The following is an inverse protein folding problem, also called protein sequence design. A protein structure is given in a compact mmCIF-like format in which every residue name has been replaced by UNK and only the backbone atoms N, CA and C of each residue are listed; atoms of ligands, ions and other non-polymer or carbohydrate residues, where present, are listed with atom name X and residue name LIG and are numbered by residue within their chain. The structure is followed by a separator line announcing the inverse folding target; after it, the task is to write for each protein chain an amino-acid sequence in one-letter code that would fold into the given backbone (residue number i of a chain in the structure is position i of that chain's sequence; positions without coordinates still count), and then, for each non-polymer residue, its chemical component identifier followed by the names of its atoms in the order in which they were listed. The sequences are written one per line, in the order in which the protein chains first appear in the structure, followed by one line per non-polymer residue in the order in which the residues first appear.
data_IF_307126261482
#
_entry.id   IF_307126261482
#
_cell.length_a   1.000
_cell.length_b   1.000
_cell.length_c   1.000
_cell.angle_alpha   90.00
_cell.angle_beta   90.00
_cell.angle_gamma   90.00
#
_symmetry.space_group_name_H-M   'P 1'
#
loop_
_entity.id
_entity.type
_entity.pdbx_description
1 polymer ?
#
# COMPACT_ATOMS: atom_id res chain seq x y z
N UNK A 1 16.49 17.86 -8.41
CA UNK A 1 16.36 16.79 -8.22
C UNK A 1 16.30 15.28 -8.63
N UNK A 2 16.50 13.95 -8.73
CA UNK A 2 16.59 13.08 -9.14
C UNK A 2 14.90 12.08 -8.89
N UNK A 3 13.93 11.90 -9.33
CA UNK A 3 12.81 11.27 -8.83
C UNK A 3 13.64 10.12 -8.31
N UNK A 4 12.65 9.97 -7.08
CA UNK A 4 13.33 8.81 -6.52
C UNK A 4 13.04 7.02 -6.82
N UNK A 5 14.20 6.21 -6.65
CA UNK A 5 14.15 5.24 -7.27
C UNK A 5 13.26 3.88 -6.44
N UNK A 6 11.90 3.17 -7.11
CA UNK A 6 11.53 2.51 -6.78
C UNK A 6 12.25 1.62 -6.69
N UNK A 7 11.87 1.01 -5.34
CA UNK A 7 12.40 0.13 -4.64
C UNK A 7 11.45 -1.12 -3.81
N UNK A 8 12.00 -2.53 -4.08
CA UNK A 8 10.67 -3.49 -3.21
C UNK A 8 11.09 -3.07 -1.96
N UNK A 9 10.05 -2.81 -0.83
CA UNK A 9 10.36 -3.05 0.15
C UNK A 9 9.50 -5.02 1.27
N UNK A 10 9.87 -5.10 1.85
CA UNK A 10 9.66 -6.74 2.54
C UNK A 10 7.71 -6.21 3.13
N UNK A 11 7.12 -7.15 3.14
CA UNK A 11 5.94 -6.79 3.51
C UNK A 11 6.03 -6.60 5.53
N UNK A 12 5.16 -5.68 6.11
CA UNK A 12 5.06 -5.50 7.15
C UNK A 12 5.02 -6.15 7.82
N UNK A 13 4.07 -7.39 7.24
CA UNK A 13 3.65 -8.64 8.42
C UNK A 13 4.06 -9.61 7.83
N UNK A 14 4.92 -10.56 8.44
CA UNK A 14 5.36 -11.69 8.45
C UNK A 14 4.63 -12.72 7.65
N UNK A 15 3.58 -12.67 7.83
CA UNK A 15 2.69 -13.66 6.87
C UNK A 15 0.96 -12.20 6.54
N UNK A 16 1.40 -12.51 5.27
CA UNK A 16 0.35 -11.37 5.19
C UNK A 16 -1.04 -11.45 5.00
N UNK A 17 -1.93 -10.10 4.94
CA UNK A 17 -3.48 -10.69 5.37
C UNK A 17 -4.18 -10.87 4.19
N UNK A 18 -4.52 -11.95 3.78
CA UNK A 18 -5.03 -12.88 2.61
C UNK A 18 -6.33 -13.08 2.51
N UNK A 19 -6.92 -12.36 1.48
CA UNK A 19 -8.88 -12.64 1.42
C UNK A 19 -8.97 -13.90 1.83
N UNK A 20 -7.96 -15.07 1.26
CA UNK A 20 -8.42 -16.46 1.40
C UNK A 20 -7.64 -17.48 2.14
N UNK A 21 -7.82 -18.20 2.94
CA UNK A 21 -7.75 -19.01 4.19
C UNK A 21 -7.56 -20.27 3.70
N UNK A 22 -6.40 -20.79 3.23
CA UNK A 22 -6.41 -22.35 3.16
C UNK A 22 -6.30 -23.07 4.61
N UNK A 23 -7.49 -23.84 4.74
CA UNK A 23 -7.54 -24.46 6.29
C UNK A 23 -6.95 -26.13 5.94
N UNK A 24 -6.46 -26.66 6.81
CA UNK A 24 -5.90 -28.20 6.80
C UNK A 24 -6.14 -29.12 7.64
N UNK A 25 -7.59 -29.69 8.18
CA UNK A 25 -7.82 -31.04 9.04
C UNK A 25 -6.54 -31.80 9.71
N UNK A 26 -5.69 -31.67 10.20
CA UNK A 26 -4.89 -32.56 10.73
C UNK A 26 -5.22 -33.40 11.33
N UNK A 27 -6.54 -33.93 11.54
CA UNK A 27 -6.89 -35.00 11.60
C UNK A 27 -7.56 -36.05 10.76
N UNK A 28 -7.27 -35.59 9.41
CA UNK A 28 -7.43 -35.91 8.13
C UNK A 28 -5.88 -36.31 7.35
N UNK A 29 -5.40 -35.15 7.54
CA UNK A 29 -4.22 -34.81 6.79
C UNK A 29 -2.83 -36.48 7.37
N UNK A 30 -3.02 -36.95 5.83
CA UNK A 30 -1.76 -38.05 6.21
C UNK A 30 -0.41 -37.17 5.70
N UNK A 31 -0.21 -36.01 5.69
CA UNK A 31 0.82 -35.17 5.32
C UNK A 31 1.81 -36.60 3.76
N UNK A 32 0.68 -36.54 3.20
CA UNK A 32 1.63 -37.40 1.31
C UNK A 32 2.04 -36.17 0.88
N UNK A 33 1.82 -34.83 0.70
CA UNK A 33 2.82 -33.73 0.02
C UNK A 33 2.04 -33.46 -1.10
N UNK A 34 0.98 -33.75 -1.51
CA UNK A 34 0.31 -33.76 -2.87
C UNK A 34 0.04 -32.61 -3.60
N UNK A 35 -0.60 -31.70 -2.30
CA UNK A 35 -1.44 -30.32 -2.20
C UNK A 35 0.25 -29.39 -2.56
N UNK A 36 1.62 -29.87 -2.06
CA UNK A 36 2.91 -29.06 -2.41
C UNK A 36 3.12 -29.34 -3.82
N UNK A 37 3.00 -30.50 -4.51
CA UNK A 37 3.50 -30.65 -5.94
C UNK A 37 2.28 -30.13 -6.84
N UNK A 38 1.38 -29.79 -6.67
CA UNK A 38 0.26 -29.57 -7.22
C UNK A 38 0.39 -28.19 -7.27
N UNK A 39 0.03 -27.33 -6.36
CA UNK A 39 -0.52 -25.88 -6.39
C UNK A 39 1.37 -25.31 -6.53
N UNK A 40 0.89 -25.07 -7.59
CA UNK A 40 2.16 -24.03 -7.97
C UNK A 40 2.28 -22.98 -7.60
N UNK A 41 1.19 -22.00 -6.88
CA UNK A 41 1.89 -20.66 -6.49
C UNK A 41 2.93 -21.03 -4.79
N UNK A 42 3.22 -21.82 -4.39
CA UNK A 42 4.18 -22.41 -3.07
C UNK A 42 3.22 -22.15 -2.03
N UNK A 43 1.83 -21.85 -2.30
CA UNK A 43 1.09 -22.01 -0.71
C UNK A 43 1.35 -23.04 0.18
N UNK A 44 1.70 -24.67 -0.95
CA UNK A 44 2.01 -25.45 0.39
C UNK A 44 3.67 -25.82 0.16
N UNK A 45 3.93 -26.58 1.09
CA UNK A 45 5.70 -26.72 1.20
C UNK A 45 5.68 -27.99 2.16
N UNK A 46 6.40 -29.18 1.28
CA UNK A 46 7.22 -30.16 2.23
C UNK A 46 8.81 -29.95 2.07
N UNK A 47 9.11 -29.81 3.23
CA UNK A 47 10.77 -29.68 3.69
C UNK A 47 10.97 -31.06 3.37
N UNK A 48 12.44 -31.01 2.63
CA UNK A 48 13.20 -32.41 2.39
C UNK A 48 14.03 -32.48 3.89
N UNK A 49 13.59 -33.90 4.15
CA UNK A 49 14.17 -34.82 5.86
C UNK A 49 12.80 -34.26 6.32
N UNK A 50 11.52 -33.27 6.48
CA UNK A 50 10.65 -34.11 7.15
C UNK A 50 9.20 -34.93 6.55
N UNK A 51 8.80 -35.42 7.60
CA UNK A 51 7.48 -36.34 7.48
C UNK A 51 6.29 -35.70 7.68
N UNK A 52 6.43 -34.11 7.25
CA UNK A 52 5.07 -32.86 7.97
C UNK A 52 5.39 -31.96 6.77
N UNK A 53 3.80 -31.39 6.22
CA UNK A 53 4.00 -30.86 5.41
C UNK A 53 3.46 -29.16 6.37
N UNK A 54 4.72 -28.19 6.13
CA UNK A 54 4.27 -27.10 6.16
C UNK A 54 2.83 -26.17 6.50
N UNK A 55 2.64 -25.29 6.93
CA UNK A 55 1.57 -24.54 7.85
C UNK A 55 1.29 -23.75 5.75
N UNK A 56 0.20 -24.13 5.52
CA UNK A 56 -0.31 -23.55 4.32
C UNK A 56 0.14 -21.71 4.72
N UNK A 57 0.74 -21.11 3.18
CA UNK A 57 1.35 -19.50 3.22
C UNK A 57 -0.39 -19.41 2.50
N UNK A 58 -1.14 -18.99 3.00
CA UNK A 58 -2.67 -18.24 2.83
C UNK A 58 -2.41 -16.79 1.79
N UNK A 59 -1.62 -16.26 1.85
CA UNK A 59 -1.39 -15.35 1.48
C UNK A 59 -0.57 -15.41 -0.06
N UNK A 60 0.13 -16.29 -0.51
CA UNK A 60 -0.03 -16.87 -1.68
C UNK A 60 -1.02 -17.83 -2.75
N UNK A 61 -2.40 -17.87 -1.79
CA UNK A 61 -3.70 -18.28 -2.55
C UNK A 61 -4.57 -17.32 -3.99
N UNK A 62 -4.82 -18.04 -4.80
CA UNK A 62 -5.02 -17.17 -5.61
C UNK A 62 -7.40 -17.42 -5.83
N UNK A 63 -7.91 -18.54 -4.19
CA UNK A 63 -8.81 -18.18 -4.16
C UNK A 63 -9.06 -19.32 -4.94
N UNK A 64 -10.52 -19.27 -5.42
CA UNK A 64 -11.44 -20.10 -6.11
C UNK A 64 -11.12 -19.75 -7.62
N UNK A 65 -10.39 -19.31 -8.36
CA UNK A 65 -9.93 -18.77 -9.09
C UNK A 65 -9.30 -20.30 -10.02
N UNK A 66 -8.51 -20.90 -8.97
CA UNK A 66 -8.16 -22.40 -9.54
C UNK A 66 -8.85 -23.54 -9.92
N UNK A 67 -10.06 -23.36 -9.07
CA UNK A 67 -11.10 -24.62 -8.93
C UNK A 67 -10.86 -25.57 -10.19
N UNK A 68 -11.25 -24.99 -10.95
CA UNK A 68 -11.58 -25.63 -12.58
C UNK A 68 -9.98 -26.23 -12.81
N UNK A 69 -9.45 -25.56 -12.18
CA UNK A 69 -7.71 -25.81 -12.65
C UNK A 69 -6.90 -27.07 -12.60
N UNK A 70 -6.05 -28.15 -13.31
CA UNK A 70 -5.67 -29.40 -13.10
C UNK A 70 -4.52 -29.17 -11.86
N UNK A 71 -4.63 -28.34 -11.09
CA UNK A 71 -3.76 -27.84 -9.97
C UNK A 71 -4.12 -27.50 -8.55
N UNK A 72 -5.61 -27.43 -8.99
CA UNK A 72 -6.46 -27.04 -7.54
C UNK A 72 -6.82 -28.35 -6.35
N UNK A 73 -5.50 -27.46 -5.24
CA UNK A 73 -4.88 -28.72 -4.13
C UNK A 73 -5.80 -29.16 -3.23
N UNK A 74 -7.34 -28.36 -3.21
CA UNK A 74 -8.59 -29.22 -2.23
C UNK A 74 -9.38 -30.40 -3.41
N UNK A 75 -9.28 -30.16 -4.36
CA UNK A 75 -9.98 -31.62 -5.31
C UNK A 75 -8.84 -32.72 -4.89
N UNK A 76 -7.41 -31.95 -5.68
CA UNK A 76 -6.37 -33.43 -4.98
C UNK A 76 -6.01 -33.59 -4.01
N UNK A 77 -6.24 -33.10 -2.94
CA UNK A 77 -6.52 -33.66 -1.71
C UNK A 77 -7.32 -35.03 -1.59
N UNK A 78 -6.26 -36.49 -1.13
CA UNK A 78 -6.57 -37.73 -1.14
C UNK A 78 -7.63 -38.32 0.12
N UNK A 79 -7.48 -37.32 1.31
CA UNK A 79 -8.16 -37.44 2.55
C UNK A 79 -9.37 -36.46 2.28
N UNK A 80 -9.36 -35.36 1.32
CA UNK A 80 -10.57 -34.21 1.78
C UNK A 80 -9.82 -33.37 3.01
N UNK A 81 -8.79 -33.07 3.04
CA UNK A 81 -8.28 -32.32 4.50
C UNK A 81 -7.90 -31.12 4.03
N UNK A 82 -8.51 -30.70 3.10
CA UNK A 82 -8.21 -28.87 2.81
C UNK A 82 -9.27 -29.10 2.43
N UNK A 83 -9.44 -27.35 2.88
CA UNK A 83 -10.63 -26.23 2.49
C UNK A 83 -10.20 -24.80 2.02
N UNK A 84 -10.93 -24.58 1.64
CA UNK A 84 -10.95 -22.83 1.41
C UNK A 84 -12.26 -21.95 2.39
N UNK A 85 -11.97 -20.71 3.16
CA UNK A 85 -12.23 -19.89 3.84
C UNK A 85 -11.83 -18.69 3.68
N UNK A 86 -13.19 -17.33 3.47
CA UNK A 86 -12.48 -16.14 3.97
C UNK A 86 -11.86 -15.98 4.73
N UNK A 87 -10.54 -15.60 5.19
CA UNK A 87 -10.24 -14.99 6.00
C UNK A 87 -10.98 -14.13 7.36
N UNK A 88 -10.83 -14.79 8.85
CA UNK A 88 -11.29 -13.60 9.54
C UNK A 88 -10.76 -12.22 9.85
N UNK A 89 -9.26 -12.15 9.32
CA UNK A 89 -8.54 -10.97 9.32
C UNK A 89 -8.95 -10.04 8.34
N UNK A 90 -9.01 -10.39 6.99
CA UNK A 90 -9.66 -9.92 5.52
C UNK A 90 -11.67 -9.62 5.92
N UNK A 91 -12.17 -10.26 7.20
CA UNK A 91 -13.72 -9.97 7.54
C UNK A 91 -13.78 -8.78 8.11
N UNK A 92 -12.53 -8.38 8.93
CA UNK A 92 -13.01 -7.76 10.02
C UNK A 92 -12.15 -6.10 9.80
N UNK A 93 -11.39 -6.37 8.91
CA UNK A 93 -10.28 -4.76 8.87
C UNK A 93 -11.17 -4.03 8.03
N UNK A 94 -11.27 -2.80 8.10
CA UNK A 94 -11.57 -1.47 7.15
C UNK A 94 -13.21 -1.35 7.78
N UNK A 95 -13.53 -0.23 6.85
CA UNK A 95 -14.68 0.61 6.88
C UNK A 95 -15.66 0.91 5.45
N UNK A 96 -16.18 1.88 5.32
CA UNK A 96 -16.87 2.16 4.07
C UNK A 96 -16.24 3.01 3.74
N UNK A 97 -15.19 4.23 4.37
CA UNK A 97 -14.18 4.91 3.62
C UNK A 97 -13.08 4.32 3.24
N UNK A 98 -12.11 3.18 4.38
CA UNK A 98 -11.01 2.40 3.57
C UNK A 98 -11.71 1.02 3.58
N UNK A 99 -12.16 0.38 2.35
CA UNK A 99 -12.06 -0.94 2.62
C UNK A 99 -10.83 -1.67 2.83
N UNK A 100 -11.77 -2.67 2.66
CA UNK A 100 -10.45 -3.79 2.95
C UNK A 100 -9.72 -3.91 1.46
N UNK A 101 -10.01 -3.93 0.32
CA UNK A 101 -8.93 -4.04 -0.57
C UNK A 101 -8.51 -2.64 -0.75
N UNK A 102 -8.81 -1.56 -0.45
CA UNK A 102 -8.33 -0.18 -0.21
C UNK A 102 -7.20 -0.55 0.51
N UNK A 103 -7.11 -0.91 1.70
CA UNK A 103 -6.53 -0.78 2.74
C UNK A 103 -4.89 -2.24 2.44
N UNK A 104 -5.38 -3.06 1.73
CA UNK A 104 -4.59 -4.39 1.40
C UNK A 104 -3.44 -3.88 -0.08
N UNK A 105 -4.34 -3.07 -0.92
CA UNK A 105 -4.03 -2.46 -2.18
C UNK A 105 -3.06 -1.47 -1.81
N UNK A 106 -2.80 -0.69 -0.99
CA UNK A 106 -2.19 0.16 -0.87
C UNK A 106 -0.76 0.04 0.04
N UNK A 107 -1.24 -1.48 0.97
CA UNK A 107 0.20 -1.64 1.58
C UNK A 107 0.88 -2.32 0.50
N UNK A 108 0.18 -3.22 -0.59
CA UNK A 108 0.87 -3.49 -1.62
C UNK A 108 1.44 -2.63 -2.57
N UNK A 109 1.15 -1.74 -2.93
CA UNK A 109 1.55 -0.04 -3.50
C UNK A 109 2.81 0.19 -2.46
N UNK A 110 2.68 0.52 -1.12
CA UNK A 110 3.74 0.96 -0.58
C UNK A 110 4.91 -0.13 -0.68
N UNK A 111 4.94 -1.31 -0.66
CA UNK A 111 5.48 -2.31 -0.82
C UNK A 111 6.65 -3.17 -2.02
N UNK A 112 5.14 -2.25 -3.23
CA UNK A 112 6.04 -2.48 -4.58
C UNK A 112 6.29 -1.48 -5.44
N UNK A 113 5.85 0.01 -4.43
CA UNK A 113 5.91 0.99 -5.76
C UNK A 113 4.87 0.89 -7.00
N UNK A 114 3.57 0.27 -6.86
CA UNK A 114 3.06 -0.35 -8.09
C UNK A 114 1.66 -0.33 -7.43
N UNK A 115 0.66 0.37 -8.53
CA UNK A 115 -0.62 -0.05 -8.61
C UNK A 115 -1.34 -1.13 -8.97
N UNK A 116 -1.61 -1.68 -7.63
CA UNK A 116 -2.24 -3.40 -8.34
C UNK A 116 -3.00 -3.52 -8.99
N UNK A 117 -3.17 -4.33 -9.98
CA UNK A 117 -4.48 -4.70 -11.23
C UNK A 117 -5.43 -5.66 -10.74
N UNK A 118 -6.54 -5.45 -10.97
CA UNK A 118 -7.55 -6.46 -10.63
C UNK A 118 -8.12 -6.60 -9.36
N UNK A 119 -7.39 -5.90 -8.04
CA UNK A 119 -7.82 -5.65 -6.88
C UNK A 119 -9.35 -5.03 -6.65
N UNK A 120 -10.51 -4.79 -6.24
CA UNK A 120 -10.87 -3.47 -5.81
C UNK A 120 -10.48 -2.07 -5.02
N UNK A 121 -9.32 -1.76 -5.39
CA UNK A 121 -8.43 -0.74 -5.00
C UNK A 121 -8.65 0.55 -5.30
N UNK A 122 -9.65 0.62 -6.34
CA UNK A 122 -10.23 1.57 -7.07
C UNK A 122 -11.14 2.45 -6.50
N UNK A 123 -12.03 1.59 -5.93
CA UNK A 123 -13.28 2.07 -5.83
C UNK A 123 -13.77 2.27 -4.23
N UNK A 124 -13.81 3.13 -3.23
CA UNK A 124 -14.34 2.68 -1.91
C UNK A 124 -15.98 1.95 -2.01
N UNK A 125 -16.48 2.61 -0.30
CA UNK A 125 -17.31 1.88 -0.30
C UNK A 125 -18.38 3.14 0.22
N UNK A 126 -17.97 3.89 0.06
CA UNK A 126 -18.79 5.34 1.30
C UNK A 126 -20.11 5.79 0.67
N UNK A 127 -20.23 5.47 -0.38
CA UNK A 127 -21.33 6.19 -1.36
C UNK A 127 -21.03 7.77 -1.77
N UNK A 128 -19.89 8.02 -1.63
CA UNK A 128 -19.95 9.47 -1.97
C UNK A 128 -18.18 9.80 -2.30
N UNK A 129 -17.81 10.92 -2.35
CA UNK A 129 -16.34 11.57 -2.28
C UNK A 129 -16.17 11.30 -3.57
N UNK A 130 -15.14 10.54 -3.52
CA UNK A 130 -13.95 10.04 -4.97
C UNK A 130 -14.57 8.52 -5.14
N UNK A 131 -15.15 7.91 -4.64
CA UNK A 131 -16.18 6.84 -5.43
C UNK A 131 -17.04 6.90 -5.91
N UNK A 132 -17.37 8.14 -6.50
CA UNK A 132 -18.55 8.87 -7.36
C UNK A 132 -17.57 9.69 -8.57
N UNK A 133 -16.01 9.76 -8.53
CA UNK A 133 -16.00 10.45 -9.26
C UNK A 133 -14.99 9.22 -9.85
N UNK A 134 -15.06 9.27 -11.87
CA UNK A 134 -14.42 8.62 -12.51
C UNK A 134 -13.74 8.87 -13.99
N UNK A 135 -12.25 8.97 -14.30
CA UNK A 135 -11.82 9.81 -14.96
C UNK A 135 -12.35 9.20 -16.72
N UNK A 136 -12.54 10.20 -17.52
CA UNK A 136 -13.00 9.59 -19.07
C UNK A 136 -11.07 9.42 -20.17
N UNK A 137 -10.93 8.16 -19.84
CA UNK A 137 -9.73 7.97 -20.72
C UNK A 137 -9.96 7.89 -22.31
N UNK A 138 -9.41 8.23 -22.60
CA UNK A 138 -8.85 8.43 -24.49
C UNK A 138 -9.28 7.09 -24.94
N UNK A 139 -10.14 6.76 -25.82
CA UNK A 139 -10.21 5.50 -26.73
C UNK A 139 -9.10 4.70 -27.45
N UNK A 140 -8.77 4.09 -26.76
CA UNK A 140 -7.90 3.03 -27.51
C UNK A 140 -6.26 2.74 -26.49
N UNK A 141 -6.42 3.51 -25.40
CA UNK A 141 -5.66 3.16 -24.46
C UNK A 141 -6.29 1.87 -23.74
N UNK A 142 -6.06 0.89 -23.95
CA UNK A 142 -6.68 -0.01 -23.16
C UNK A 142 -6.03 -0.09 -21.93
N UNK A 143 -6.58 0.61 -20.85
CA UNK A 143 -6.43 -0.14 -19.79
C UNK A 143 -5.43 -1.73 -19.42
N UNK A 144 -4.43 -1.67 -19.21
CA UNK A 144 -4.00 -2.99 -18.90
C UNK A 144 -5.02 -3.82 -18.48
N UNK A 145 -5.80 -4.65 -19.13
CA UNK A 145 -6.93 -5.49 -18.47
C UNK A 145 -6.36 -6.73 -18.39
N UNK A 146 -5.44 -7.54 -17.33
CA UNK A 146 -4.94 -8.85 -17.32
C UNK A 146 -6.33 -9.42 -17.40
N UNK A 147 -6.91 -9.82 -18.48
CA UNK A 147 -8.14 -10.86 -18.15
C UNK A 147 -8.29 -11.71 -17.39
N UNK A 148 -9.07 -12.24 -16.84
CA UNK A 148 -9.56 -13.12 -15.84
C UNK A 148 -9.01 -14.61 -16.32
N UNK A 149 -8.24 -14.65 -16.60
CA UNK A 149 -7.45 -16.30 -17.37
C UNK A 149 -6.18 -15.96 -17.49
N UNK A 150 -5.12 -17.13 -16.85
CA UNK A 150 -4.14 -17.82 -16.95
C UNK A 150 -2.82 -16.87 -16.39
N UNK A 151 -3.20 -16.48 -14.85
CA UNK A 151 -1.83 -16.25 -13.79
C UNK A 151 -0.62 -17.12 -13.71
N UNK A 152 -0.25 -17.68 -15.13
CA UNK A 152 1.15 -18.68 -15.22
C UNK A 152 2.45 -17.81 -14.76
N UNK A 153 3.12 -18.47 -13.95
CA UNK A 153 3.98 -18.17 -12.84
C UNK A 153 5.27 -17.43 -13.40
N UNK A 154 5.49 -16.97 -14.50
CA UNK A 154 6.57 -16.64 -15.19
C UNK A 154 6.15 -15.08 -15.60
N UNK A 155 5.21 -14.67 -14.58
CA UNK A 155 5.48 -13.05 -15.15
C UNK A 155 5.91 -12.44 -13.90
N UNK A 156 6.58 -13.20 -12.95
CA UNK A 156 6.70 -12.37 -11.52
C UNK A 156 8.62 -11.98 -12.24
N UNK A 157 9.16 -12.75 -13.31
CA UNK A 157 10.01 -13.00 -13.80
C UNK A 157 10.28 -11.99 -15.05
N UNK A 158 9.54 -11.17 -15.23
CA UNK A 158 9.30 -9.42 -16.03
C UNK A 158 9.10 -8.80 -15.29
N UNK A 159 10.34 -7.62 -15.14
CA UNK A 159 10.81 -6.60 -14.31
C UNK A 159 9.32 -6.00 -14.10
N UNK A 160 8.65 -6.02 -12.95
CA UNK A 160 7.79 -5.22 -12.61
C UNK A 160 7.49 -3.62 -13.56
N UNK A 161 8.65 -3.30 -13.80
CA UNK A 161 8.45 -1.90 -14.72
C UNK A 161 8.49 -2.68 -15.92
N UNK A 162 8.98 -3.56 -16.69
CA UNK A 162 7.84 -3.41 -18.21
C UNK A 162 6.66 -3.08 -18.36
N UNK A 163 5.87 -2.97 -17.70
CA UNK A 163 4.46 -2.76 -18.07
C UNK A 163 4.70 -1.21 -17.53
N UNK A 164 5.17 -0.44 -17.26
CA UNK A 164 5.18 1.16 -16.99
C UNK A 164 5.17 1.70 -18.61
N UNK A 165 4.09 3.30 -18.88
CA UNK A 165 4.13 3.66 -19.76
C UNK A 165 5.41 4.65 -19.98
N UNK A 166 6.16 4.69 -21.46
CA UNK A 166 6.92 5.45 -21.71
C UNK A 166 6.70 6.66 -20.84
N UNK A 167 7.62 6.95 -19.87
CA UNK A 167 7.65 8.09 -19.03
C UNK A 167 7.39 9.20 -20.14
N UNK A 168 6.41 10.18 -20.27
CA UNK A 168 6.20 11.17 -21.38
C UNK A 168 6.40 12.30 -20.49
N UNK A 169 7.40 12.68 -21.06
CA UNK A 169 8.59 13.61 -21.14
C UNK A 169 7.92 15.22 -20.85
N UNK A 170 6.82 15.04 -21.64
CA UNK A 170 5.95 16.63 -21.55
C UNK A 170 5.24 16.89 -20.50
N UNK A 171 4.69 16.28 -19.39
CA UNK A 171 3.81 16.56 -18.32
C UNK A 171 4.75 16.78 -17.17
N UNK A 172 4.22 18.03 -16.52
CA UNK A 172 5.38 18.26 -15.36
C UNK A 172 3.96 17.86 -14.37
N UNK A 173 4.12 17.70 -13.42
CA UNK A 173 3.48 17.38 -12.07
C UNK A 173 3.76 18.68 -10.97
N UNK A 174 4.95 19.41 -11.91
CA UNK A 174 5.15 20.97 -10.31
C UNK A 174 4.28 21.74 -10.57
N UNK A 175 4.07 22.03 -9.07
CA UNK A 175 3.52 23.23 -9.05
C UNK A 175 3.60 24.71 -8.21
N UNK A 176 3.11 25.77 -8.43
CA UNK A 176 3.32 26.35 -7.26
C UNK A 176 1.70 26.80 -6.68
N UNK A 177 2.64 27.12 -4.93
CA UNK A 177 1.23 27.15 -4.07
C UNK A 177 1.16 28.55 -4.41
N UNK A 178 2.35 29.59 -3.81
CA UNK A 178 1.71 31.24 -3.91
C UNK A 178 1.81 31.55 -5.05
N UNK A 179 0.35 31.75 -5.33
CA UNK A 179 -0.06 32.53 -6.57
C UNK A 179 -0.29 34.21 -6.35
N UNK A 180 -0.24 34.14 -5.24
CA UNK A 180 0.04 36.28 -4.66
C UNK A 180 1.05 36.46 -4.78
N UNK A 181 1.15 37.57 -4.69
CA UNK A 181 2.84 38.74 -4.24
C UNK A 181 3.23 38.04 -3.16
N UNK A 182 4.98 37.84 -3.35
CA UNK A 182 5.66 37.89 -1.74
C UNK A 182 6.52 36.35 -2.35
N UNK A 183 7.12 35.51 -1.83
CA UNK A 183 8.09 34.20 -1.68
C UNK A 183 7.16 33.25 -2.08
N UNK A 184 7.99 32.94 -3.13
CA UNK A 184 7.15 31.63 -4.50
C UNK A 184 7.80 30.41 -3.77
N UNK A 185 6.70 29.27 -3.29
CA UNK A 185 6.99 28.07 -2.99
C UNK A 185 6.48 27.37 -4.34
N UNK A 186 7.20 26.27 -4.83
CA UNK A 186 7.10 25.69 -5.42
C UNK A 186 7.39 23.55 -4.75
N UNK A 187 5.80 23.25 -5.31
CA UNK A 187 6.55 21.56 -5.28
C UNK A 187 5.92 20.25 -6.48
N UNK A 188 7.23 20.01 -6.12
CA UNK A 188 7.55 19.03 -7.23
C UNK A 188 5.98 18.03 -7.81
N UNK A 189 5.47 18.11 -6.79
CA UNK A 189 4.22 16.98 -7.10
C UNK A 189 3.22 17.75 -6.58
N UNK A 190 1.91 17.36 -6.84
CA UNK A 190 0.79 18.41 -6.58
C UNK A 190 0.28 17.41 -5.17
N UNK A 191 0.62 17.35 -4.42
CA UNK A 191 0.35 16.60 -2.91
C UNK A 191 1.74 16.90 -1.57
N UNK A 192 1.14 17.10 -0.36
CA UNK A 192 1.91 17.37 0.72
C UNK A 192 1.22 16.51 1.51
N UNK A 193 1.94 16.24 2.64
CA UNK A 193 1.66 15.34 3.79
C UNK A 193 0.95 16.45 5.19
N UNK A 194 -0.78 15.71 5.42
CA UNK A 194 -1.60 16.57 6.27
C UNK A 194 -0.96 16.34 7.71
N UNK A 195 -1.92 17.68 8.39
CA UNK A 195 -0.94 17.68 9.91
C UNK A 195 -1.37 16.19 10.69
N UNK A 196 -0.21 15.58 11.12
CA UNK A 196 -0.54 14.33 11.93
C UNK A 196 0.67 14.44 13.48
N UNK A 197 0.29 14.96 14.39
CA UNK A 197 1.13 15.49 15.76
C UNK A 197 2.04 14.02 16.22
N UNK A 198 2.82 14.56 16.91
CA UNK A 198 3.38 13.39 17.87
C UNK A 198 2.46 13.12 19.20
N UNK A 199 2.65 11.94 19.49
CA UNK A 199 1.63 11.62 19.89
C UNK A 199 0.46 10.77 19.34
N UNK A 200 -0.30 11.29 18.30
CA UNK A 200 -0.74 10.51 17.61
C UNK A 200 -0.16 9.52 16.68
N UNK A 201 1.23 10.06 16.16
CA UNK A 201 2.00 9.16 15.48
C UNK A 201 3.43 8.98 15.89
N UNK A 202 4.54 8.04 16.17
CA UNK A 202 5.96 8.05 16.77
C UNK A 202 6.29 9.19 15.85
N UNK A 203 7.30 9.36 16.55
CA UNK A 203 8.96 10.17 15.94
C UNK A 203 9.50 9.68 14.46
N UNK A 204 9.36 8.19 14.35
CA UNK A 204 9.78 7.40 13.51
C UNK A 204 8.91 7.68 11.98
N UNK A 205 7.96 7.69 12.47
CA UNK A 205 7.22 7.75 11.20
C UNK A 205 7.01 9.59 10.58
N UNK A 206 7.11 10.64 12.02
CA UNK A 206 7.14 11.51 11.44
C UNK A 206 8.72 11.78 10.82
N UNK A 207 10.19 11.14 10.86
CA UNK A 207 11.17 11.07 10.32
C UNK A 207 10.89 10.99 8.93
N UNK A 208 9.89 9.46 9.00
CA UNK A 208 10.23 9.40 7.40
C UNK A 208 9.44 9.81 6.19
N UNK A 209 8.02 10.34 6.98
CA UNK A 209 7.40 11.20 5.77
C UNK A 209 8.17 12.63 5.76
N UNK A 210 9.06 12.65 7.03
CA UNK A 210 9.96 14.16 6.30
C UNK A 210 10.77 14.00 5.32
N UNK A 211 11.55 12.62 5.47
CA UNK A 211 12.87 12.02 4.40
C UNK A 211 11.64 11.89 3.11
N UNK A 212 10.80 11.44 3.30
CA UNK A 212 9.52 11.58 1.80
C UNK A 212 9.56 12.73 1.35
N UNK A 213 9.08 13.42 1.82
CA UNK A 213 8.88 14.72 1.75
C UNK A 213 10.02 15.64 0.66
N UNK A 214 11.28 14.99 1.28
CA UNK A 214 12.25 16.09 0.93
C UNK A 214 12.78 15.24 -0.22
N UNK A 215 12.67 13.86 -0.57
CA UNK A 215 12.97 13.25 -1.64
C UNK A 215 11.95 13.20 -2.57
N UNK A 216 10.79 13.70 -2.23
CA UNK A 216 9.79 14.10 -3.66
C UNK A 216 9.80 15.51 -3.97
N UNK A 217 10.32 16.21 -3.16
CA UNK A 217 10.86 18.09 -3.34
C UNK A 217 9.07 18.47 -3.27
N UNK A 218 8.03 18.10 -2.02
CA UNK A 218 7.24 18.58 -1.01
C UNK A 218 7.22 18.58 0.63
N UNK A 219 6.28 18.47 1.18
CA UNK A 219 6.32 19.13 2.48
C UNK A 219 5.53 17.78 2.74
N UNK A 220 5.42 17.66 4.61
CA UNK A 220 4.66 17.30 5.61
C UNK A 220 4.47 18.17 6.63
N UNK A 221 3.59 18.17 7.29
CA UNK A 221 3.06 18.85 8.75
C UNK A 221 3.04 18.13 10.10
N UNK A 222 3.68 18.85 10.80
CA UNK A 222 3.72 18.45 12.38
C UNK A 222 2.68 17.93 12.93
N UNK A 223 1.37 18.48 12.61
CA UNK A 223 -0.04 17.83 13.47
C UNK A 223 0.37 19.14 14.63
N UNK A 224 -0.62 19.08 15.48
CA UNK A 224 -0.66 19.95 16.83
C UNK A 224 0.31 19.53 17.76
N UNK A 225 1.08 18.37 17.61
CA UNK A 225 1.96 17.80 18.81
C UNK A 225 3.21 18.53 18.65
N UNK A 226 3.62 19.70 18.24
CA UNK A 226 4.67 20.29 18.35
C UNK A 226 5.73 19.85 16.94
N UNK A 227 7.19 20.39 17.25
CA UNK A 227 7.99 20.47 16.22
C UNK A 227 9.21 19.60 17.26
N UNK A 228 9.67 18.31 17.18
CA UNK A 228 10.30 17.29 17.54
C UNK A 228 12.40 17.99 16.52
N UNK A 229 12.86 17.90 17.88
CA UNK A 229 14.62 18.31 17.57
C UNK A 229 14.53 17.34 16.15
N UNK A 230 14.42 16.26 16.27
CA UNK A 230 15.06 15.90 15.25
C UNK A 230 14.55 16.01 13.71
N UNK A 231 13.07 16.59 13.89
CA UNK A 231 12.92 17.61 12.30
C UNK A 231 13.84 18.70 12.02
N UNK A 232 14.35 19.42 12.78
CA UNK A 232 15.08 20.67 12.73
C UNK A 232 16.12 20.05 11.25
N UNK A 233 16.84 18.76 10.92
CA UNK A 233 17.26 18.42 9.74
C UNK A 233 16.46 18.81 8.60
N UNK A 234 15.14 18.84 8.68
CA UNK A 234 14.21 18.63 7.64
C UNK A 234 13.28 19.97 7.56
N UNK A 235 14.12 21.50 8.23
CA UNK A 235 12.90 22.60 8.62
C UNK A 235 12.72 22.86 7.05
N UNK A 236 13.16 22.42 5.60
CA UNK A 236 12.79 22.84 4.62
C UNK A 236 11.51 22.45 3.77
N UNK A 237 11.21 21.65 4.36
CA UNK A 237 10.40 20.63 4.23
C UNK A 237 9.20 20.16 4.97
N UNK A 238 9.50 20.74 5.68
CA UNK A 238 8.28 20.95 6.87
C UNK A 238 7.25 22.24 7.25
N UNK A 239 6.15 22.07 7.24
CA UNK A 239 5.16 23.13 7.59
C UNK A 239 4.77 23.01 9.01
N UNK A 240 4.90 23.84 9.81
CA UNK A 240 4.55 24.02 10.95
C UNK A 240 3.23 24.32 11.69
N UNK A 241 2.41 23.43 12.23
CA UNK A 241 1.08 23.97 12.42
C UNK A 241 0.90 24.49 13.54
N UNK A 242 -0.35 25.25 14.01
CA UNK A 242 -0.19 26.05 15.02
C UNK A 242 -2.21 25.98 15.05
N UNK A 243 -2.36 25.25 16.62
CA UNK A 243 -3.96 25.12 16.39
C UNK A 243 -4.30 25.92 17.79
N UNK A 244 -5.01 25.80 17.84
CA UNK A 244 -5.74 26.29 19.48
C UNK A 244 -4.91 26.04 20.76
N UNK A 245 -4.51 24.90 21.10
CA UNK A 245 -3.66 24.55 22.03
C UNK A 245 -2.21 24.73 22.44
N UNK A 246 -1.51 25.42 21.09
CA UNK A 246 -0.34 25.84 20.76
C UNK A 246 0.66 25.11 21.35
N UNK A 247 0.85 23.76 21.75
CA UNK A 247 1.64 22.90 21.72
C UNK A 247 3.01 22.60 21.35
N UNK A 248 4.19 22.89 21.53
CA UNK A 248 5.30 22.93 21.35
C UNK A 248 5.54 24.09 19.95
N UNK A 249 4.52 24.82 20.10
CA UNK A 249 4.60 26.24 19.13
C UNK A 249 5.94 27.41 19.90
N UNK A 250 6.64 28.04 19.29
CA UNK A 250 7.78 28.61 19.95
C UNK A 250 8.03 29.69 18.76
N UNK A 251 8.74 30.60 19.06
CA UNK A 251 8.74 31.32 17.99
C UNK A 251 9.78 31.39 16.99
N UNK A 252 11.17 30.25 17.70
CA UNK A 252 11.97 29.52 16.79
C UNK A 252 11.32 28.71 15.85
N UNK A 253 10.54 27.77 16.31
CA UNK A 253 9.84 26.99 15.91
C UNK A 253 8.85 27.66 13.96
N UNK A 254 8.47 28.59 14.33
CA UNK A 254 7.66 29.31 13.43
C UNK A 254 8.80 29.77 11.85
N UNK A 255 10.24 30.62 12.86
CA UNK A 255 11.05 31.18 11.91
C UNK A 255 11.53 30.06 11.56
N UNK A 256 11.54 28.76 11.52
CA UNK A 256 12.45 27.61 10.64
C UNK A 256 12.01 27.09 9.60
N UNK A 257 10.15 27.43 9.08
CA UNK A 257 9.49 26.67 8.07
C UNK A 257 9.42 27.54 7.82
N UNK A 258 9.01 27.31 5.97
CA UNK A 258 8.38 28.05 4.82
C UNK A 258 7.13 28.49 4.74
N UNK A 259 6.48 27.53 5.81
CA UNK A 259 4.89 27.33 5.73
C UNK A 259 4.37 27.00 6.69
N UNK A 260 3.43 28.16 7.41
CA UNK A 260 3.02 28.07 8.71
C UNK A 260 1.48 27.49 8.59
N UNK A 261 0.95 26.71 9.03
CA UNK A 261 -0.61 26.24 8.84
C UNK A 261 -1.53 26.34 9.73
N UNK A 262 -2.11 27.54 9.71
CA UNK A 262 -3.20 28.33 11.15
C UNK A 262 -4.39 26.81 11.27
N UNK A 263 -4.56 26.03 12.19
CA UNK A 263 -5.56 24.47 12.14
C UNK A 263 -7.25 25.78 12.73
N UNK A 264 -7.92 26.03 12.53
CA UNK A 264 -9.23 26.22 12.52
C UNK A 264 -10.22 25.22 13.15
N UNK A 265 -10.50 24.26 11.96
CA UNK A 265 -11.10 23.36 12.56
C UNK A 265 -10.31 22.17 11.88
N UNK A 266 -10.97 20.61 11.98
CA UNK A 266 -10.60 19.33 11.14
C UNK A 266 -12.06 18.44 10.82
N UNK A 267 -12.02 18.08 9.70
CA UNK A 267 -13.18 17.54 9.22
C UNK A 267 -12.94 16.35 9.44
#
# INVERSE_FOLDING_TARGET
MKTPAIKLALSRFPNEISEIVVQRDVSKCINCGTCAKVCPFGVHERKTGYNRVSKPLSYLCIGTSCEEKPFYCVNHCPRGALSLDISSEYRTIGDYRWTRDLIIGTWKQAETGIPQRGQRYEIGNSGGGFDRISFNFPEGEERGEMGDGNMGQNSFLLSPFSFLPSVDTDISTEIDLNKREGKKISIKVPFYGGGMSFGSISLSVMLARAKAARAWGTFTCTGEGGYPEALKEYDDNVITQVATGLFGVMEDTIQRVKIVEFKYAQG
#
